data_IF_697909084593
#
_entry.id   IF_697909084593
#
_cell.length_a   1.000
_cell.length_b   1.000
_cell.length_c   1.000
_cell.angle_alpha   90.00
_cell.angle_beta   90.00
_cell.angle_gamma   90.00
#
_symmetry.space_group_name_H-M   'P 1'
#
loop_
_entity.id
_entity.type
_entity.pdbx_description
1 polymer ?
#
# COMPACT_ATOMS: atom_id res chain seq x y z
N UNK A 1 6.05 29.31 -3.03
CA UNK A 1 7.22 29.06 -2.57
C UNK A 1 7.73 27.52 -2.34
N UNK A 2 8.36 27.11 -3.62
CA UNK A 2 9.08 25.74 -2.89
C UNK A 2 10.71 25.40 -2.33
N UNK A 3 10.28 24.47 -0.97
CA UNK A 3 11.32 24.78 0.54
C UNK A 3 12.31 23.18 -0.41
N UNK A 4 12.96 23.68 -1.46
CA UNK A 4 13.68 22.21 -1.59
C UNK A 4 14.36 21.81 -1.25
N UNK A 5 15.42 22.23 -0.24
CA UNK A 5 16.10 21.72 1.03
C UNK A 5 15.81 20.77 2.17
N UNK A 6 14.48 21.74 2.19
CA UNK A 6 13.62 20.96 3.94
C UNK A 6 12.98 19.78 2.94
N UNK A 7 12.23 19.35 2.00
CA UNK A 7 12.25 18.17 1.24
C UNK A 7 12.91 17.50 0.69
N UNK A 8 13.93 17.87 0.33
CA UNK A 8 15.61 16.97 0.42
C UNK A 8 16.11 16.08 1.79
N UNK A 9 15.92 16.94 3.01
CA UNK A 9 16.02 16.63 4.64
C UNK A 9 15.19 15.56 4.94
N UNK A 10 13.46 15.75 4.24
CA UNK A 10 13.23 15.04 4.39
C UNK A 10 13.18 13.39 3.99
N UNK A 11 13.19 13.35 2.66
CA UNK A 11 13.59 12.38 2.15
C UNK A 11 14.49 11.58 2.37
N UNK A 12 15.56 12.24 3.12
CA UNK A 12 16.55 11.82 3.50
C UNK A 12 16.22 11.03 4.55
N UNK A 13 15.62 11.62 5.27
CA UNK A 13 15.52 11.00 6.65
C UNK A 13 14.70 9.60 6.57
N UNK A 14 13.47 9.98 5.56
CA UNK A 14 12.79 8.57 4.89
C UNK A 14 13.66 7.60 4.99
N UNK A 15 14.53 7.64 3.50
CA UNK A 15 15.77 7.13 3.29
C UNK A 15 16.40 6.41 3.71
N UNK A 16 16.71 7.13 5.25
CA UNK A 16 17.56 6.63 6.15
C UNK A 16 17.06 5.78 7.36
N UNK A 17 15.43 5.05 7.10
CA UNK A 17 14.65 4.13 7.90
C UNK A 17 14.04 5.24 8.75
N UNK A 18 14.16 6.67 9.19
CA UNK A 18 13.15 7.19 10.08
C UNK A 18 12.25 7.96 10.13
N UNK A 19 11.21 8.02 10.92
CA UNK A 19 10.10 8.94 10.33
C UNK A 19 10.71 10.48 11.49
N UNK A 20 9.84 11.67 10.49
CA UNK A 20 9.92 12.68 11.45
C UNK A 20 8.48 13.48 11.19
N UNK A 21 8.65 14.58 12.08
CA UNK A 21 7.87 15.22 12.10
C UNK A 21 7.92 17.05 11.81
N UNK A 22 6.88 18.09 11.59
CA UNK A 22 7.64 19.16 11.16
C UNK A 22 7.24 20.08 12.95
N UNK A 23 8.09 20.95 13.08
CA UNK A 23 7.83 21.86 14.04
C UNK A 23 7.91 23.05 13.58
N UNK A 24 7.39 24.02 14.26
CA UNK A 24 7.42 25.35 14.29
C UNK A 24 8.59 25.79 15.37
N UNK A 25 9.03 27.22 15.25
CA UNK A 25 9.91 27.95 15.81
C UNK A 25 8.90 27.86 17.33
N UNK A 26 7.53 28.54 17.34
CA UNK A 26 6.78 28.43 18.71
C UNK A 26 6.54 27.14 19.10
N UNK A 27 6.09 26.19 18.83
CA UNK A 27 6.58 25.14 19.05
C UNK A 27 7.30 24.35 20.10
N UNK A 28 8.67 24.75 19.28
CA UNK A 28 9.69 24.14 19.91
C UNK A 28 10.40 24.96 20.70
N UNK A 29 10.34 26.06 21.05
CA UNK A 29 10.16 26.66 22.22
C UNK A 29 9.49 26.14 23.56
N UNK A 30 8.78 26.05 23.40
CA UNK A 30 7.84 25.61 24.33
C UNK A 30 7.92 23.72 24.58
N UNK A 31 8.78 23.32 23.81
CA UNK A 31 9.14 21.40 23.95
C UNK A 31 10.59 21.51 24.75
N UNK A 32 10.10 20.14 25.80
CA UNK A 32 10.92 20.35 26.85
C UNK A 32 11.70 18.87 27.16
N UNK A 33 12.70 18.76 27.48
CA UNK A 33 13.80 17.22 27.64
C UNK A 33 13.36 16.75 28.85
N UNK A 34 13.05 15.49 28.29
CA UNK A 34 13.01 14.89 30.07
C UNK A 34 13.00 13.34 29.78
N UNK A 35 13.80 12.51 30.38
CA UNK A 35 13.84 11.01 30.58
C UNK A 35 14.33 10.43 29.34
N UNK A 36 14.86 11.14 28.52
CA UNK A 36 15.76 10.70 27.18
C UNK A 36 14.48 11.10 26.11
N UNK A 37 13.89 12.03 25.78
CA UNK A 37 12.75 12.18 25.08
C UNK A 37 12.55 14.13 25.10
N UNK A 38 12.53 14.69 23.85
CA UNK A 38 11.68 15.62 23.44
C UNK A 38 10.13 15.17 23.87
N UNK A 39 9.68 16.70 24.38
CA UNK A 39 8.11 16.41 24.79
C UNK A 39 7.62 17.79 24.48
N UNK A 40 6.59 17.60 23.66
CA UNK A 40 5.85 18.66 22.44
C UNK A 40 4.72 19.02 23.58
N UNK A 41 4.58 20.88 23.81
CA UNK A 41 3.01 20.86 24.00
C UNK A 41 1.82 20.17 24.05
N UNK A 42 1.76 19.61 22.92
CA UNK A 42 0.47 18.11 22.42
C UNK A 42 1.29 17.05 22.95
N UNK A 43 1.87 16.61 23.75
CA UNK A 43 1.91 15.55 24.42
C UNK A 43 2.90 14.69 23.61
N UNK A 44 3.05 14.90 22.02
CA UNK A 44 3.95 14.24 21.82
C UNK A 44 5.22 14.05 21.71
N UNK A 45 6.32 12.54 21.74
CA UNK A 45 7.70 12.71 22.00
C UNK A 45 7.95 12.33 20.74
N UNK A 46 9.81 12.86 20.69
CA UNK A 46 10.82 12.71 19.79
C UNK A 46 11.90 12.21 20.46
N UNK A 47 12.66 10.94 19.95
CA UNK A 47 14.10 10.78 20.27
C UNK A 47 15.41 11.93 20.04
N UNK A 48 14.62 12.64 18.92
CA UNK A 48 15.79 13.98 18.88
C UNK A 48 15.28 15.07 17.92
N UNK A 49 16.03 16.19 17.97
CA UNK A 49 15.84 17.11 17.11
C UNK A 49 16.74 17.60 15.74
N UNK A 50 16.19 17.36 14.42
CA UNK A 50 17.12 17.23 13.45
C UNK A 50 17.12 18.90 12.67
N UNK A 51 17.76 19.33 12.59
CA UNK A 51 18.38 20.42 12.06
C UNK A 51 19.08 20.19 10.87
N UNK A 52 17.86 21.04 9.43
CA UNK A 52 18.76 20.27 8.27
C UNK A 52 20.28 20.92 7.95
N UNK A 53 20.30 21.87 8.02
CA UNK A 53 21.45 22.45 7.91
C UNK A 53 22.19 23.47 9.05
N UNK A 54 23.58 23.13 9.01
CA UNK A 54 23.83 24.38 9.86
C UNK A 54 24.18 25.84 9.45
N UNK A 55 23.82 26.00 8.19
CA UNK A 55 23.73 27.15 8.20
C UNK A 55 21.72 27.88 8.05
N UNK A 56 21.24 26.98 8.84
CA UNK A 56 20.08 27.44 9.13
C UNK A 56 20.21 28.71 9.71
N UNK A 57 18.85 29.81 8.98
CA UNK A 57 18.88 31.01 10.20
C UNK A 57 17.27 30.58 10.95
N UNK A 58 18.01 30.05 12.44
CA UNK A 58 17.73 30.35 13.37
C UNK A 58 17.76 31.71 14.05
N UNK A 59 16.24 31.95 15.26
CA UNK A 59 16.01 32.87 15.85
C UNK A 59 17.25 33.18 17.14
N UNK A 60 17.61 34.18 17.72
CA UNK A 60 18.18 34.00 18.82
C UNK A 60 17.79 33.15 19.63
N UNK A 61 16.64 33.78 20.13
CA UNK A 61 15.62 32.17 21.23
C UNK A 61 15.72 31.28 20.63
N UNK A 62 15.30 30.73 19.72
CA UNK A 62 15.28 29.44 19.19
C UNK A 62 16.58 28.99 19.41
N UNK A 63 17.61 29.58 18.89
CA UNK A 63 19.08 28.75 19.07
C UNK A 63 19.83 28.96 20.49
N UNK A 64 19.41 29.61 21.59
CA UNK A 64 19.37 29.29 22.68
C UNK A 64 18.86 28.57 23.55
N UNK A 65 17.95 28.22 23.05
CA UNK A 65 16.32 27.12 23.77
C UNK A 65 17.24 25.57 22.86
N UNK A 66 17.95 25.42 21.57
CA UNK A 66 17.99 24.31 20.88
C UNK A 66 19.76 24.34 22.35
N UNK A 67 20.22 25.06 22.42
CA UNK A 67 21.27 24.40 23.65
C UNK A 67 20.95 24.06 24.39
N UNK A 68 20.05 24.76 25.43
CA UNK A 68 19.52 24.54 26.53
C UNK A 68 19.20 22.98 26.68
N UNK A 69 18.15 22.58 25.85
CA UNK A 69 18.05 20.88 25.14
C UNK A 69 19.21 20.55 25.06
N UNK A 70 19.88 20.53 24.65
CA UNK A 70 21.45 19.60 24.24
C UNK A 70 22.39 19.62 25.37
N UNK A 71 22.27 20.65 26.22
CA UNK A 71 23.07 20.69 27.49
C UNK A 71 21.92 19.56 28.44
N UNK A 72 20.57 19.76 28.51
CA UNK A 72 20.54 18.46 28.89
C UNK A 72 20.11 17.13 28.76
N UNK A 73 21.22 16.75 27.57
CA UNK A 73 21.16 15.32 26.96
C UNK A 73 20.14 15.24 25.65
N UNK A 74 19.45 16.18 25.12
CA UNK A 74 18.79 15.85 24.33
C UNK A 74 19.73 16.05 22.78
N UNK A 75 18.78 14.37 22.04
CA UNK A 75 19.96 14.40 20.55
C UNK A 75 19.51 15.74 19.35
N UNK A 76 20.46 16.31 19.25
CA UNK A 76 20.35 17.56 18.37
C UNK A 76 21.61 17.45 17.12
N UNK A 77 20.51 16.74 15.85
CA UNK A 77 21.60 16.46 14.81
C UNK A 77 21.41 17.58 13.61
N UNK A 78 22.46 18.02 13.80
CA UNK A 78 22.67 18.85 12.55
C UNK A 78 23.03 18.46 11.03
N UNK A 79 22.29 18.16 9.57
CA UNK A 79 22.15 17.40 8.72
C UNK A 79 21.40 16.15 8.50
N UNK A 80 21.47 15.57 8.11
CA UNK A 80 20.45 13.89 7.85
C UNK A 80 21.68 12.84 7.45
N UNK A 81 22.84 13.18 8.07
CA UNK A 81 23.18 11.69 7.55
C UNK A 81 22.73 10.49 8.63
N UNK A 82 23.04 9.35 8.01
CA UNK A 82 22.42 7.71 8.62
C UNK A 82 23.09 8.09 9.53
N UNK A 83 24.45 8.00 9.98
CA UNK A 83 25.33 7.61 10.90
C UNK A 83 24.81 8.30 12.30
N UNK A 84 24.21 9.83 11.79
CA UNK A 84 24.25 10.57 13.22
C UNK A 84 22.65 10.14 13.29
N UNK A 85 21.67 9.97 12.63
CA UNK A 85 20.36 9.60 12.76
C UNK A 85 19.74 7.83 13.83
N UNK A 86 21.00 7.33 13.45
CA UNK A 86 21.19 5.94 13.77
C UNK A 86 21.99 5.97 15.51
N UNK A 87 22.37 7.62 16.39
CA UNK A 87 22.62 7.78 17.61
C UNK A 87 21.50 7.76 18.07
N UNK A 88 20.82 8.65 17.52
CA UNK A 88 18.89 8.89 18.44
C UNK A 88 18.22 8.38 18.49
N UNK A 89 17.88 7.05 17.56
CA UNK A 89 16.86 6.20 16.67
C UNK A 89 17.50 4.81 16.19
N UNK A 90 17.02 3.37 16.21
CA UNK A 90 17.16 2.51 15.26
C UNK A 90 16.56 2.67 14.05
N UNK A 91 17.29 2.52 13.18
CA UNK A 91 16.47 2.54 11.61
C UNK A 91 15.61 1.15 11.24
N UNK A 92 14.54 1.60 10.75
CA UNK A 92 13.75 0.50 10.20
C UNK A 92 13.93 -0.34 8.77
N UNK A 93 14.58 -1.40 9.05
CA UNK A 93 15.20 -2.11 8.26
C UNK A 93 13.99 -2.69 6.67
N UNK A 94 13.08 -2.67 6.92
CA UNK A 94 11.94 -2.43 6.29
C UNK A 94 12.12 -1.58 5.04
N UNK A 95 12.41 -0.39 5.16
CA UNK A 95 12.62 0.85 4.55
C UNK A 95 14.04 1.02 3.93
N UNK A 96 15.53 0.29 4.47
CA UNK A 96 16.49 0.65 3.73
C UNK A 96 16.94 -0.82 3.15
N UNK A 97 16.65 -1.94 3.77
CA UNK A 97 16.99 -3.29 2.88
C UNK A 97 15.97 -3.16 2.50
N UNK A 98 14.58 -3.44 2.23
CA UNK A 98 13.47 -4.25 1.51
C UNK A 98 12.96 -3.06 0.84
N UNK A 99 13.35 -1.48 0.88
CA UNK A 99 12.36 -0.84 0.32
C UNK A 99 11.48 -0.79 0.04
N UNK A 100 10.45 -1.22 1.12
CA UNK A 100 9.40 -0.93 1.63
C UNK A 100 8.61 0.53 1.76
N UNK A 101 8.09 0.83 1.49
CA UNK A 101 7.13 2.19 2.04
C UNK A 101 6.01 1.64 3.14
N UNK A 102 6.38 2.63 4.14
CA UNK A 102 5.60 2.09 5.51
C UNK A 102 5.10 3.58 6.66
N UNK A 103 4.44 3.19 7.16
CA UNK A 103 4.02 4.07 8.57
C UNK A 103 3.50 3.48 9.98
N UNK A 104 3.96 4.01 11.29
CA UNK A 104 4.02 2.93 12.00
C UNK A 104 3.85 3.91 12.85
N UNK A 105 2.57 3.68 13.80
CA UNK A 105 2.00 4.10 15.12
C UNK A 105 2.03 3.53 16.20
N UNK A 106 2.26 3.76 17.77
CA UNK A 106 2.17 3.12 18.47
C UNK A 106 0.81 2.59 19.09
N UNK A 107 0.14 1.70 20.06
CA UNK A 107 -0.82 1.88 20.93
C UNK A 107 -0.71 0.96 21.87
N UNK A 108 -1.47 0.95 22.99
CA UNK A 108 -1.56 0.05 23.90
C UNK A 108 -0.65 -0.92 24.23
N UNK A 109 -0.54 -1.96 22.99
CA UNK A 109 -0.52 -3.34 22.87
C UNK A 109 1.01 -3.84 22.16
N UNK A 110 1.49 -2.47 21.53
CA UNK A 110 2.73 -2.25 20.89
C UNK A 110 2.34 -1.22 19.66
N UNK A 111 2.50 -2.25 18.02
CA UNK A 111 2.47 -0.90 17.27
C UNK A 111 2.20 -1.73 16.12
N UNK A 112 0.97 -0.80 15.45
CA UNK A 112 0.47 -0.97 14.54
C UNK A 112 1.27 -0.08 12.74
N UNK A 113 1.98 -1.13 12.17
CA UNK A 113 2.59 -0.93 10.63
C UNK A 113 1.53 -0.74 9.81
N UNK A 114 1.50 0.14 8.71
CA UNK A 114 0.82 -0.06 7.50
C UNK A 114 2.25 -0.08 6.42
N UNK A 115 2.41 -1.21 5.82
CA UNK A 115 3.35 -1.31 4.89
C UNK A 115 2.55 -1.67 3.36
N UNK A 116 3.39 -1.05 2.25
CA UNK A 116 2.92 -0.75 0.79
C UNK A 116 4.75 -1.43 0.04
N UNK A 117 4.63 -2.65 -0.52
CA UNK A 117 5.83 -2.50 -1.63
C UNK A 117 5.66 -2.05 -3.14
N UNK A 118 6.13 -0.74 -3.06
CA UNK A 118 6.17 -0.24 -4.64
C UNK A 118 7.01 -0.19 -5.21
N UNK A 119 7.64 -1.18 -5.20
CA UNK A 119 8.69 -1.69 -5.78
C UNK A 119 8.64 -2.70 -7.23
N UNK A 120 9.08 -2.77 -8.22
CA UNK A 120 8.38 -3.30 -9.20
C UNK A 120 8.92 -5.04 -9.13
N UNK A 121 9.17 -5.17 -7.52
CA UNK A 121 9.95 -6.58 -7.25
C UNK A 121 8.66 -7.20 -5.97
N UNK A 122 8.20 -8.78 -6.22
CA UNK A 122 8.06 -9.39 -4.99
C UNK A 122 9.16 -9.52 -3.46
N UNK A 123 8.73 -9.38 -2.63
CA UNK A 123 9.28 -9.24 -1.83
C UNK A 123 9.31 -10.65 -0.75
N UNK A 124 10.42 -11.30 -0.40
CA UNK A 124 10.11 -12.51 0.85
C UNK A 124 11.73 -12.13 1.31
N UNK A 125 11.60 -11.83 2.24
CA UNK A 125 12.85 -11.79 3.53
C UNK A 125 12.60 -11.69 5.07
N UNK A 126 13.56 -12.11 5.77
CA UNK A 126 13.15 -12.11 7.30
C UNK A 126 14.00 -10.69 7.41
N UNK A 127 13.55 -9.82 8.38
CA UNK A 127 13.81 -8.91 8.60
C UNK A 127 14.02 -8.28 10.27
N UNK A 128 14.13 -7.24 10.78
CA UNK A 128 14.35 -7.05 12.26
C UNK A 128 13.66 -5.82 12.22
N UNK A 129 12.67 -5.52 13.00
CA UNK A 129 11.88 -4.25 13.48
C UNK A 129 12.80 -3.15 14.44
N UNK A 130 12.65 -1.83 14.10
CA UNK A 130 12.93 -1.09 15.00
C UNK A 130 12.42 -0.76 16.23
N UNK A 131 11.52 -1.41 16.28
CA UNK A 131 10.47 -1.62 17.43
C UNK A 131 10.74 -2.73 18.16
N UNK A 132 10.87 -3.18 19.67
CA UNK A 132 10.74 -4.52 20.10
C UNK A 132 9.76 -5.06 20.01
N UNK A 133 9.00 -6.52 20.21
CA UNK A 133 8.48 -6.94 19.94
C UNK A 133 8.16 -8.76 20.37
N UNK A 134 7.51 -9.09 21.29
CA UNK A 134 6.98 -10.35 21.61
C UNK A 134 6.75 -11.14 20.30
N UNK A 135 5.35 -10.29 19.48
CA UNK A 135 5.18 -11.53 18.50
C UNK A 135 4.09 -10.31 17.74
N UNK A 136 4.39 -10.62 17.01
CA UNK A 136 2.99 -10.50 15.58
C UNK A 136 2.07 -10.79 14.91
N UNK A 137 0.85 -9.69 14.43
CA UNK A 137 0.12 -10.74 13.56
C UNK A 137 -0.62 -9.38 12.13
N UNK A 138 -0.79 -10.18 10.99
CA UNK A 138 -0.76 -9.74 9.60
C UNK A 138 -2.30 -9.18 9.31
N UNK A 139 -2.64 -8.66 9.08
CA UNK A 139 -4.25 -7.79 8.62
C UNK A 139 -4.17 -7.58 7.33
N UNK A 140 -4.47 -8.56 6.10
CA UNK A 140 -4.84 -8.28 5.00
C UNK A 140 -5.81 -7.33 4.55
N UNK A 141 -5.84 -5.81 4.30
CA UNK A 141 -6.80 -5.16 3.94
C UNK A 141 -7.72 -4.83 2.67
N UNK A 142 -7.24 -5.91 2.10
CA UNK A 142 -7.98 -6.41 0.69
C UNK A 142 -9.20 -7.24 1.00
N UNK A 143 -8.56 -8.62 1.53
CA UNK A 143 -9.83 -9.15 2.15
C UNK A 143 -10.46 -9.18 3.33
N UNK A 144 -9.81 -8.37 4.53
CA UNK A 144 -10.22 -9.16 5.71
C UNK A 144 -9.36 -9.99 6.75
N UNK A 145 -8.35 -10.66 6.09
CA UNK A 145 -7.89 -12.15 6.36
C UNK A 145 -6.92 -11.40 7.73
N UNK A 146 -6.68 -12.45 8.74
CA UNK A 146 -5.84 -12.09 9.48
C UNK A 146 -4.92 -13.45 9.21
N UNK A 147 -3.36 -13.53 9.82
CA UNK A 147 -2.62 -14.56 9.84
C UNK A 147 -1.55 -14.44 11.08
N UNK A 148 -1.06 -15.42 11.81
CA UNK A 148 0.07 -15.29 12.63
C UNK A 148 1.31 -14.62 11.82
N UNK A 149 2.34 -14.06 11.97
CA UNK A 149 3.33 -13.61 11.69
C UNK A 149 4.48 -14.85 11.72
N UNK A 150 5.10 -15.16 11.01
CA UNK A 150 6.47 -16.18 11.31
C UNK A 150 7.46 -15.58 11.47
N UNK A 151 8.25 -16.25 12.92
CA UNK A 151 9.32 -15.21 13.33
C UNK A 151 10.41 -16.10 13.75
N UNK A 152 11.40 -15.54 13.24
CA UNK A 152 12.71 -16.48 13.59
C UNK A 152 13.69 -15.45 14.23
N UNK A 153 13.79 -16.04 15.74
CA UNK A 153 14.31 -15.31 16.53
C UNK A 153 13.78 -13.65 16.98
N UNK A 154 14.88 -12.79 16.18
CA UNK A 154 14.15 -11.62 16.33
C UNK A 154 13.76 -10.59 15.30
N UNK A 155 13.86 -11.90 14.09
CA UNK A 155 13.20 -11.08 12.76
C UNK A 155 11.89 -11.93 12.58
N UNK A 156 11.20 -11.10 11.54
CA UNK A 156 10.17 -11.76 10.98
C UNK A 156 9.56 -11.49 9.65
N UNK A 157 9.14 -12.50 9.16
CA UNK A 157 8.76 -12.85 7.39
C UNK A 157 7.69 -11.68 6.68
N UNK A 158 8.76 -10.94 5.85
CA UNK A 158 7.51 -10.38 5.12
C UNK A 158 7.85 -10.59 3.84
N UNK A 159 6.45 -10.86 2.68
CA UNK A 159 6.14 -11.17 1.77
C UNK A 159 5.05 -10.43 1.31
N UNK A 160 5.64 -9.83 0.29
CA UNK A 160 4.59 -8.72 -0.36
C UNK A 160 5.28 -9.08 -1.60
N UNK A 161 3.87 -8.82 -2.81
CA UNK A 161 4.16 -8.86 -4.06
C UNK A 161 4.61 -7.39 -4.66
N UNK A 162 4.90 -7.16 -5.47
CA UNK A 162 4.52 -5.86 -5.62
C UNK A 162 3.42 -5.32 -6.21
N UNK A 163 3.07 -4.39 -5.93
CA UNK A 163 1.72 -3.32 -5.43
C UNK A 163 0.93 -3.86 -4.55
N UNK A 164 1.61 -4.94 -3.24
CA UNK A 164 0.26 -5.13 -2.58
C UNK A 164 1.14 -4.09 -1.05
N UNK A 165 -0.18 -4.10 -0.37
CA UNK A 165 -0.24 -3.56 0.98
C UNK A 165 -0.57 -4.47 1.68
N UNK A 166 -0.22 -4.13 3.22
CA UNK A 166 -0.37 -5.02 4.35
C UNK A 166 -0.82 -4.32 5.43
N UNK A 167 -1.29 -4.66 6.67
CA UNK A 167 -0.87 -4.05 7.87
C UNK A 167 -0.18 -5.07 8.79
N UNK A 168 0.63 -4.77 9.75
CA UNK A 168 1.43 -5.60 10.89
C UNK A 168 0.74 -4.93 12.10
N UNK A 169 0.12 -5.56 13.09
CA UNK A 169 0.49 -5.82 14.69
C UNK A 169 1.32 -6.41 15.25
N UNK A 170 2.07 -5.54 15.81
CA UNK A 170 3.09 -5.74 17.11
C UNK A 170 2.45 -6.29 18.14
N UNK A 171 3.04 -7.17 19.03
CA UNK A 171 2.84 -7.21 20.69
C UNK A 171 3.95 -7.34 21.42
N UNK A 172 3.99 -6.12 22.46
CA UNK A 172 4.99 -6.21 23.41
C UNK A 172 5.59 -7.01 24.23
N UNK A 173 3.61 -7.93 24.44
CA UNK A 173 3.89 -8.98 25.59
C UNK A 173 2.92 -9.94 24.78
N UNK A 174 2.67 -11.24 25.62
CA UNK A 174 2.15 -12.43 25.27
C UNK A 174 1.29 -12.55 26.23
N UNK A 175 0.10 -12.34 26.32
CA UNK A 175 -1.22 -13.33 27.21
C UNK A 175 -1.23 -14.47 26.92
N UNK A 176 -2.64 -14.84 27.66
CA UNK A 176 -3.04 -16.34 27.84
C UNK A 176 -4.60 -15.96 26.38
N UNK A 177 -4.79 -15.15 26.33
CA UNK A 177 -5.50 -14.11 25.13
C UNK A 177 -5.20 -14.75 24.14
N UNK A 178 -4.27 -14.12 23.64
CA UNK A 178 -3.05 -13.73 22.43
C UNK A 178 -2.69 -14.75 21.99
N UNK A 179 -2.25 -15.70 22.96
CA UNK A 179 -1.78 -16.59 22.46
C UNK A 179 -2.95 -17.69 21.98
N UNK A 180 -4.17 -18.07 22.87
CA UNK A 180 -4.97 -18.63 22.33
C UNK A 180 -5.61 -18.15 20.58
N UNK A 181 -5.68 -16.58 20.48
CA UNK A 181 -5.89 -16.34 19.01
C UNK A 181 -4.91 -16.39 17.92
N UNK A 182 -3.82 -16.75 18.13
CA UNK A 182 -2.54 -16.49 17.61
C UNK A 182 -2.74 -17.81 17.05
N UNK A 183 -2.86 -18.75 17.86
CA UNK A 183 -2.76 -20.39 17.78
C UNK A 183 -4.16 -21.19 16.59
N UNK A 184 -5.04 -19.80 16.55
CA UNK A 184 -6.15 -20.46 15.38
C UNK A 184 -5.94 -19.80 14.25
N UNK A 185 -4.97 -18.95 14.13
CA UNK A 185 -4.87 -18.28 12.75
C UNK A 185 -3.46 -19.32 12.24
N UNK A 186 -3.93 -19.11 11.11
CA UNK A 186 -3.08 -19.45 9.73
C UNK A 186 -1.53 -18.52 10.13
N UNK A 187 -0.27 -19.37 9.78
CA UNK A 187 0.90 -18.92 9.40
C UNK A 187 0.55 -18.34 8.19
N UNK A 188 1.56 -16.98 8.27
CA UNK A 188 2.17 -16.66 7.17
C UNK A 188 3.48 -16.43 6.68
N UNK A 189 3.35 -17.72 6.15
CA UNK A 189 4.81 -18.61 5.62
C UNK A 189 4.91 -18.35 4.11
N UNK A 190 6.70 -18.21 4.41
CA UNK A 190 7.64 -18.44 2.38
C UNK A 190 6.73 -18.94 1.71
N UNK A 191 6.44 -18.12 0.54
CA UNK A 191 6.17 -18.56 -0.89
C UNK A 191 6.76 -20.07 -1.16
N UNK A 192 5.91 -21.13 -1.67
CA UNK A 192 6.78 -22.43 -2.43
C UNK A 192 6.61 -22.06 -3.98
N UNK A 193 7.32 -22.37 -4.49
CA UNK A 193 7.12 -22.93 -5.98
C UNK A 193 6.48 -24.17 -6.06
N UNK A 194 5.12 -23.73 -6.53
CA UNK A 194 4.04 -24.68 -6.64
C UNK A 194 4.70 -25.21 -8.26
N UNK A 195 3.95 -26.26 -8.56
CA UNK A 195 3.98 -26.82 -10.39
C UNK A 195 2.14 -26.01 -10.71
N UNK A 196 2.09 -24.80 -11.14
CA UNK A 196 1.09 -24.41 -11.53
C UNK A 196 0.76 -24.39 -12.47
N UNK A 197 -0.77 -24.92 -12.99
CA UNK A 197 -1.61 -25.16 -14.38
C UNK A 197 -1.64 -23.02 -14.55
N UNK A 198 -1.09 -22.87 -15.44
CA UNK A 198 -1.52 -21.14 -15.93
C UNK A 198 -2.18 -20.87 -17.20
N UNK A 199 -3.33 -20.59 -17.30
CA UNK A 199 -4.44 -20.52 -18.44
C UNK A 199 -4.52 -19.33 -19.02
N UNK A 200 -4.10 -18.65 -20.05
CA UNK A 200 -4.33 -17.19 -20.64
C UNK A 200 -5.45 -17.19 -21.14
N UNK A 201 -6.58 -16.37 -20.67
CA UNK A 201 -7.80 -16.06 -21.24
C UNK A 201 -7.57 -15.16 -22.15
N UNK A 202 -8.54 -15.33 -23.16
CA UNK A 202 -8.39 -15.21 -24.28
C UNK A 202 -10.20 -15.00 -25.03
N UNK A 203 -10.14 -14.73 -26.21
CA UNK A 203 -11.64 -14.68 -26.95
C UNK A 203 -12.56 -13.60 -26.05
N UNK A 204 -12.23 -12.53 -26.11
CA UNK A 204 -13.56 -12.04 -25.09
C UNK A 204 -14.18 -11.56 -25.92
N UNK A 205 -15.89 -11.77 -25.49
CA UNK A 205 -16.94 -10.67 -25.71
C UNK A 205 -16.91 -9.83 -25.19
N UNK A 206 -16.90 -8.56 -25.25
CA UNK A 206 -16.65 -7.35 -25.24
C UNK A 206 -18.14 -6.66 -24.95
N UNK A 207 -19.16 -6.15 -24.52
CA UNK A 207 -20.22 -5.21 -24.13
C UNK A 207 -20.01 -4.43 -23.46
N UNK A 208 -21.33 -3.31 -23.44
CA UNK A 208 -21.09 -2.38 -22.20
C UNK A 208 -22.78 -2.35 -21.52
N UNK A 209 -22.55 -1.64 -20.40
CA UNK A 209 -23.69 -1.59 -19.50
C UNK A 209 -23.66 -0.16 -18.99
N UNK A 210 -24.66 0.56 -18.82
CA UNK A 210 -24.63 1.62 -17.67
C UNK A 210 -23.23 2.98 -18.27
N UNK A 211 -23.38 2.78 -20.13
CA UNK A 211 -22.28 3.22 -20.75
C UNK A 211 -22.84 4.88 -20.72
N UNK A 212 -22.11 6.08 -21.25
CA UNK A 212 -22.49 7.00 -21.60
C UNK A 212 -21.19 7.63 -22.39
N UNK A 213 -21.08 8.23 -23.84
CA UNK A 213 -22.67 7.67 -24.55
C UNK A 213 -23.15 6.24 -24.60
N UNK A 214 -24.03 6.12 -24.32
CA UNK A 214 -25.00 4.80 -24.64
C UNK A 214 -24.03 4.19 -26.29
N UNK A 215 -24.16 2.98 -25.71
CA UNK A 215 -23.39 1.97 -27.04
C UNK A 215 -24.00 0.55 -27.05
N UNK A 216 -24.25 0.33 -27.76
CA UNK A 216 -25.21 -1.19 -28.38
C UNK A 216 -23.91 -2.63 -28.78
N UNK A 217 -22.69 -1.58 -29.39
CA UNK A 217 -22.23 -2.79 -30.17
C UNK A 217 -21.38 -3.13 -29.08
N UNK A 218 -21.08 -4.46 -30.22
CA UNK A 218 -20.36 -5.77 -29.40
C UNK A 218 -19.26 -6.04 -29.73
N UNK A 219 -17.67 -6.14 -29.20
CA UNK A 219 -16.54 -6.35 -29.70
C UNK A 219 -16.19 -7.74 -29.51
N UNK A 220 -15.48 -8.76 -30.34
CA UNK A 220 -14.96 -9.69 -30.15
C UNK A 220 -13.24 -9.19 -30.59
N UNK A 221 -12.93 -9.65 -28.90
CA UNK A 221 -11.04 -9.41 -29.04
C UNK A 221 -10.57 -10.95 -28.53
N UNK A 222 -9.37 -11.25 -29.71
CA UNK A 222 -8.65 -12.32 -28.91
C UNK A 222 -8.03 -11.78 -27.68
N UNK A 223 -7.71 -10.42 -27.62
CA UNK A 223 -6.90 -10.33 -25.89
C UNK A 223 -7.22 -9.17 -25.76
N UNK A 224 -7.32 -8.67 -24.70
CA UNK A 224 -8.39 -7.23 -23.53
C UNK A 224 -7.10 -6.34 -24.11
N UNK A 225 -7.90 -5.00 -24.87
CA UNK A 225 -7.24 -3.60 -25.38
C UNK A 225 -7.89 -2.53 -24.38
N UNK A 226 -7.02 -1.57 -23.82
CA UNK A 226 -7.65 -0.29 -23.51
C UNK A 226 -8.89 0.24 -24.46
N UNK A 227 -9.65 0.58 -23.64
CA UNK A 227 -11.71 1.30 -24.41
C UNK A 227 -11.31 2.16 -25.45
N UNK A 228 -9.81 3.12 -25.49
CA UNK A 228 -9.44 4.37 -26.05
C UNK A 228 -9.43 3.39 -27.34
N UNK A 229 -8.64 2.15 -27.38
CA UNK A 229 -7.83 1.80 -28.92
C UNK A 229 -8.82 0.76 -29.62
N UNK A 230 -10.30 0.77 -29.25
CA UNK A 230 -11.09 -0.05 -29.76
C UNK A 230 -12.12 0.86 -30.96
N UNK A 231 -12.41 2.13 -30.79
CA UNK A 231 -12.87 2.73 -31.62
C UNK A 231 -12.93 3.85 -31.15
N UNK A 232 -13.54 5.00 -31.70
CA UNK A 232 -14.34 6.45 -31.43
C UNK A 232 -15.04 6.47 -30.55
N UNK A 233 -16.05 5.25 -30.57
CA UNK A 233 -17.07 5.61 -29.73
C UNK A 233 -16.87 5.18 -28.20
N UNK A 234 -15.83 4.34 -28.40
CA UNK A 234 -15.64 3.76 -27.15
C UNK A 234 -14.35 5.06 -26.10
N UNK A 235 -13.79 5.51 -27.25
CA UNK A 235 -12.17 6.52 -26.59
C UNK A 235 -12.93 7.43 -25.36
N UNK A 236 -13.91 8.05 -25.43
CA UNK A 236 -14.44 8.95 -24.70
C UNK A 236 -15.62 8.38 -23.44
N UNK A 237 -15.98 6.93 -24.02
CA UNK A 237 -17.04 6.45 -23.13
C UNK A 237 -17.02 6.73 -21.09
N UNK A 238 -17.62 6.76 -20.30
CA UNK A 238 -17.91 6.08 -18.97
C UNK A 238 -18.48 5.35 -18.80
N UNK A 239 -18.72 4.07 -18.00
CA UNK A 239 -19.26 2.93 -17.74
C UNK A 239 -19.08 1.98 -17.27
N UNK A 240 -19.87 0.72 -17.71
CA UNK A 240 -19.25 -0.82 -17.33
C UNK A 240 -19.03 -1.19 -18.37
N UNK A 241 -17.59 -2.04 -18.61
CA UNK A 241 -17.66 -2.62 -19.56
C UNK A 241 -17.62 -4.22 -19.60
N UNK A 242 -18.65 -5.36 -20.08
CA UNK A 242 -18.53 -6.41 -19.73
C UNK A 242 -18.01 -7.41 -20.82
N UNK A 243 -16.92 -8.13 -20.00
CA UNK A 243 -16.36 -9.30 -20.52
C UNK A 243 -16.63 -10.38 -20.28
N UNK A 244 -16.58 -11.19 -21.08
CA UNK A 244 -16.93 -12.33 -21.50
C UNK A 244 -16.06 -13.53 -22.09
N UNK A 245 -15.39 -14.59 -21.41
CA UNK A 245 -14.89 -15.78 -22.28
C UNK A 245 -14.97 -17.26 -21.88
N UNK A 246 -14.67 -17.96 -22.25
CA UNK A 246 -14.89 -19.49 -21.51
C UNK A 246 -13.21 -19.94 -21.75
N UNK A 247 -13.31 -20.81 -20.78
CA UNK A 247 -11.74 -21.63 -20.53
C UNK A 247 -12.27 -22.83 -20.23
N UNK A 248 -11.54 -24.15 -20.89
CA UNK A 248 -11.86 -25.32 -20.86
C UNK A 248 -11.06 -25.75 -20.05
N UNK A 249 -11.21 -27.06 -19.30
CA UNK A 249 -10.22 -27.98 -18.12
C UNK A 249 -10.28 -29.10 -17.98
N UNK A 250 -9.35 -29.79 -18.36
CA UNK A 250 -9.10 -31.57 -18.07
C UNK A 250 -9.44 -31.83 -16.19
N UNK A 251 -9.77 -32.81 -16.19
CA UNK A 251 -9.83 -33.48 -15.04
C UNK A 251 -7.95 -33.28 -14.36
N UNK A 252 -7.16 -33.81 -15.05
CA UNK A 252 -5.95 -33.47 -14.49
C UNK A 252 -5.31 -32.40 -13.60
N UNK A 253 -6.20 -31.29 -14.19
CA UNK A 253 -5.74 -29.87 -14.25
C UNK A 253 -6.62 -29.31 -12.63
N UNK A 254 -7.95 -29.82 -12.42
CA UNK A 254 -8.49 -29.78 -11.24
C UNK A 254 -8.37 -31.09 -10.64
N UNK A 255 -7.09 -30.67 -9.55
CA UNK A 255 -6.85 -31.42 -8.30
C UNK A 255 -7.40 -31.10 -7.01
N UNK A 256 -8.21 -32.01 -6.07
CA UNK A 256 -9.04 -31.53 -5.31
C UNK A 256 -7.77 -30.79 -4.25
N UNK A 257 -8.81 -29.06 -3.91
CA UNK A 257 -7.93 -28.08 -3.07
C UNK A 257 -7.14 -27.39 -3.70
N UNK A 258 -6.86 -27.33 -5.29
CA UNK A 258 -6.34 -26.25 -5.99
C UNK A 258 -6.85 -24.63 -5.37
N UNK A 259 -6.20 -24.12 -5.40
CA UNK A 259 -6.49 -22.54 -5.35
C UNK A 259 -6.55 -22.01 -6.55
N UNK A 260 -7.30 -21.28 -6.76
CA UNK A 260 -7.29 -20.33 -8.52
C UNK A 260 -7.11 -18.75 -7.99
N UNK A 261 -5.95 -18.70 -8.95
CA UNK A 261 -6.25 -17.49 -9.01
C UNK A 261 -6.40 -16.51 -10.35
N UNK A 262 -6.96 -15.79 -10.51
CA UNK A 262 -6.89 -14.52 -12.08
C UNK A 262 -6.35 -13.81 -11.68
N UNK A 263 -5.44 -13.00 -12.47
CA UNK A 263 -4.77 -11.68 -12.46
C UNK A 263 -5.04 -11.39 -13.93
N UNK A 264 -5.60 -9.73 -13.25
CA UNK A 264 -6.15 -8.97 -14.37
C UNK A 264 -5.32 -8.17 -15.12
N UNK A 265 -4.22 -8.14 -14.56
CA UNK A 265 -3.12 -7.12 -14.91
C UNK A 265 -3.33 -5.76 -14.62
N UNK A 266 -3.77 -5.20 -15.65
CA UNK A 266 -3.78 -3.66 -15.03
C UNK A 266 -5.78 -3.09 -15.05
N UNK A 267 -6.07 -3.13 -14.74
CA UNK A 267 -7.30 -2.61 -14.54
C UNK A 267 -7.43 -1.20 -14.05
N UNK A 268 -8.76 -0.47 -14.76
CA UNK A 268 -8.55 1.06 -14.60
C UNK A 268 -10.33 1.08 -14.91
N UNK A 269 -11.33 1.04 -13.69
CA UNK A 269 -10.48 1.57 -11.61
C UNK A 269 -11.48 0.19 -10.92
N UNK A 270 -11.89 -0.32 -11.40
CA UNK A 270 -12.36 -1.58 -10.41
C UNK A 270 -13.17 -2.55 -11.59
N UNK A 271 -13.41 -4.16 -11.47
CA UNK A 271 -13.38 -5.06 -11.57
C UNK A 271 -14.14 -6.02 -10.51
N UNK A 272 -15.63 -6.46 -11.18
CA UNK A 272 -16.19 -6.99 -10.41
C UNK A 272 -15.79 -8.68 -11.35
N UNK A 273 -15.29 -9.47 -10.63
CA UNK A 273 -15.10 -10.88 -11.22
C UNK A 273 -16.15 -12.20 -10.56
N UNK A 274 -16.39 -12.76 -11.95
CA UNK A 274 -17.34 -14.00 -11.72
C UNK A 274 -16.80 -15.35 -12.39
N UNK A 275 -16.92 -16.57 -11.92
CA UNK A 275 -16.84 -17.44 -12.01
C UNK A 275 -17.67 -18.63 -12.23
N UNK A 276 -18.72 -18.98 -13.42
CA UNK A 276 -19.64 -19.99 -13.26
C UNK A 276 -20.56 -19.14 -12.79
N UNK A 277 -21.04 -17.70 -13.13
CA UNK A 277 -21.93 -16.83 -12.44
C UNK A 277 -22.05 -16.75 -11.16
N UNK A 278 -20.70 -17.17 -10.29
CA UNK A 278 -20.49 -16.94 -8.84
C UNK A 278 -19.20 -15.50 -9.03
N UNK A 279 -19.98 -14.71 -8.03
CA UNK A 279 -18.86 -13.49 -7.80
C UNK A 279 -17.97 -13.58 -6.88
N UNK A 280 -16.59 -14.09 -7.18
CA UNK A 280 -15.40 -14.03 -6.38
C UNK A 280 -14.73 -12.77 -5.52
N UNK A 281 -15.27 -11.88 -6.38
CA UNK A 281 -14.88 -10.70 -5.48
C UNK A 281 -14.41 -9.31 -6.30
N UNK A 282 -14.54 -8.22 -6.16
CA UNK A 282 -14.12 -6.85 -7.03
C UNK A 282 -12.48 -6.42 -6.59
N UNK A 283 -11.93 -6.54 -7.94
CA UNK A 283 -10.54 -5.91 -7.67
C UNK A 283 -10.68 -4.88 -8.28
N UNK A 284 -9.95 -3.68 -6.71
CA UNK A 284 -10.24 -2.49 -7.24
C UNK A 284 -9.07 -1.26 -6.98
N UNK A 285 -7.75 -2.20 -6.58
CA UNK A 285 -6.08 -1.94 -6.37
C UNK A 285 -5.33 -2.63 -6.70
N UNK A 286 -4.17 -2.22 -6.42
CA UNK A 286 -3.10 -3.45 -6.95
C UNK A 286 -3.26 -3.86 -5.93
N UNK A 287 -2.25 -5.24 -6.42
CA UNK A 287 -2.78 -6.06 -7.46
C UNK A 287 -3.63 -6.65 -7.56
N UNK A 288 -4.08 -6.44 -9.42
CA UNK A 288 -5.30 -6.46 -9.46
C UNK A 288 -5.82 -8.16 -9.60
N UNK A 289 -5.59 -9.33 -8.40
CA UNK A 289 -5.79 -10.23 -8.54
C UNK A 289 -6.62 -10.83 -7.48
N UNK A 290 -7.42 -11.52 -7.81
CA UNK A 290 -8.66 -12.30 -7.00
C UNK A 290 -8.22 -13.97 -6.65
N UNK A 291 -8.66 -14.77 -5.98
CA UNK A 291 -7.73 -15.89 -5.25
C UNK A 291 -9.34 -16.69 -5.08
N UNK A 292 -9.96 -17.41 -5.45
CA UNK A 292 -11.00 -18.21 -5.30
C UNK A 292 -10.58 -20.15 -5.74
N UNK A 293 -11.83 -20.66 -4.90
CA UNK A 293 -11.33 -22.48 -4.94
C UNK A 293 -13.03 -22.88 -5.09
N UNK A 294 -12.93 -24.23 -5.18
CA UNK A 294 -14.38 -24.65 -5.80
C UNK A 294 -15.47 -24.80 -6.65
N UNK A 295 -15.20 -23.16 -7.59
CA UNK A 295 -16.27 -22.89 -8.89
C UNK A 295 -15.47 -23.36 -9.95
N UNK A 296 -14.29 -24.07 -10.32
CA UNK A 296 -14.62 -24.30 -11.82
C UNK A 296 -14.68 -26.36 -11.94
N UNK A 297 -14.99 -26.70 -13.03
CA UNK A 297 -15.46 -27.93 -12.86
C UNK A 297 -14.77 -28.42 -14.32
N UNK A 298 -14.86 -29.59 -14.74
CA UNK A 298 -13.98 -30.40 -16.01
C UNK A 298 -14.90 -29.39 -16.96
N UNK A 299 -14.29 -29.64 -18.47
CA UNK A 299 -14.92 -28.71 -19.69
C UNK A 299 -14.87 -27.14 -19.66
N UNK A 300 -16.16 -26.58 -20.28
CA UNK A 300 -16.09 -25.51 -20.03
C UNK A 300 -16.51 -24.64 -19.03
N UNK A 301 -16.03 -23.31 -18.25
CA UNK A 301 -15.87 -22.65 -17.28
C UNK A 301 -16.54 -21.26 -18.22
N UNK A 302 -17.01 -20.43 -17.49
CA UNK A 302 -17.29 -19.22 -17.79
C UNK A 302 -16.63 -18.46 -16.83
N UNK A 303 -15.94 -17.43 -17.65
CA UNK A 303 -15.23 -16.27 -17.02
C UNK A 303 -16.03 -14.46 -17.16
N UNK A 304 -16.40 -14.18 -16.39
CA UNK A 304 -17.13 -12.63 -17.09
C UNK A 304 -16.53 -11.47 -15.97
N UNK A 305 -15.75 -10.91 -16.04
CA UNK A 305 -15.45 -9.67 -15.27
C UNK A 305 -15.75 -8.23 -15.83
N UNK A 306 -17.10 -7.43 -15.05
CA UNK A 306 -17.05 -5.95 -14.94
C UNK A 306 -16.28 -4.68 -14.60
N UNK A 307 -15.66 -4.33 -15.98
CA UNK A 307 -15.00 -3.10 -14.97
C UNK A 307 -15.38 -1.88 -15.58
N UNK A 308 -15.80 -1.36 -14.33
CA UNK A 308 -15.93 0.66 -14.36
C UNK A 308 -14.96 1.39 -14.18
N UNK A 309 -14.76 2.20 -15.32
CA UNK A 309 -13.95 3.11 -15.51
C UNK A 309 -14.35 4.44 -14.30
N UNK A 310 -13.68 5.28 -14.90
CA UNK A 310 -13.68 6.60 -14.56
C UNK A 310 -14.34 7.66 -15.06
N UNK A 311 -15.03 8.90 -14.81
CA UNK A 311 -15.44 9.84 -16.19
C UNK A 311 -14.55 10.54 -16.80
N UNK A 312 -13.10 10.43 -16.23
CA UNK A 312 -11.84 10.94 -16.77
C UNK A 312 -12.17 11.35 -18.19
N UNK A 313 -12.10 10.27 -19.39
CA UNK A 313 -12.04 10.64 -20.55
C UNK A 313 -13.71 11.02 -20.77
N UNK A 314 -14.58 10.96 -20.46
CA UNK A 314 -15.35 11.71 -20.78
C UNK A 314 -15.65 13.14 -20.69
N UNK A 315 -15.25 13.42 -19.63
CA UNK A 315 -15.17 15.11 -18.81
C UNK A 315 -14.15 15.32 -20.39
N UNK A 316 -13.23 15.03 -20.37
CA UNK A 316 -11.83 15.54 -21.13
C UNK A 316 -12.48 15.81 -22.42
N UNK A 317 -13.68 14.84 -23.22
CA UNK A 317 -14.21 14.98 -24.55
C UNK A 317 -15.20 16.29 -24.35
N UNK A 318 -16.25 16.11 -23.37
CA UNK A 318 -16.84 17.82 -22.93
C UNK A 318 -16.15 19.07 -22.97
N UNK A 319 -15.10 18.49 -22.07
CA UNK A 319 -13.84 20.20 -21.82
C UNK A 319 -13.62 20.49 -23.33
N UNK A 320 -13.06 19.42 -24.35
CA UNK A 320 -13.02 19.85 -25.62
C UNK A 320 -14.25 20.30 -26.75
N UNK A 321 -15.25 19.43 -26.38
CA UNK A 321 -16.47 20.55 -27.51
C UNK A 321 -16.67 21.70 -26.46
N UNK A 322 -16.09 22.11 -25.53
CA UNK A 322 -16.67 23.53 -24.94
C UNK A 322 -17.64 23.56 -24.43
N UNK A 323 -18.02 22.42 -23.65
CA UNK A 323 -19.25 22.26 -22.50
C UNK A 323 -18.16 22.51 -21.41
N UNK A 324 -19.03 24.61 -20.11
CA UNK A 324 -19.06 24.44 -19.26
C UNK A 324 -19.01 23.56 -17.89
N UNK A 325 -18.17 23.06 -17.82
CA UNK A 325 -18.13 21.82 -16.42
C UNK A 325 -17.89 22.05 -15.44
N UNK A 326 -17.06 23.64 -15.35
CA UNK A 326 -16.60 24.04 -14.04
C UNK A 326 -17.66 25.17 -13.21
N UNK A 327 -17.99 25.09 -12.20
CA UNK A 327 -18.40 25.69 -11.38
C UNK A 327 -18.48 27.21 -10.79
N UNK A 328 -16.55 26.67 -10.24
CA UNK A 328 -15.78 27.47 -9.50
C UNK A 328 -14.86 27.72 -10.75
N UNK A 329 -14.38 29.42 -10.98
CA UNK A 329 -13.20 29.78 -11.97
C UNK A 329 -12.02 29.77 -11.06
N UNK A 330 -12.30 29.93 -9.50
CA UNK A 330 -10.78 30.31 -8.60
C UNK A 330 -10.79 29.00 -7.40
N UNK A 331 -10.25 28.05 -6.99
CA UNK A 331 -10.14 27.19 -5.97
C UNK A 331 -8.80 27.99 -5.42
N UNK A 332 -9.21 28.54 -4.08
CA UNK A 332 -8.53 28.79 -3.36
C UNK A 332 -7.65 27.88 -2.53
N UNK A 333 -6.30 27.35 -3.14
CA UNK A 333 -5.24 26.76 -2.43
C UNK A 333 -4.37 27.64 -1.38
#
# INVERSE_FOLDING_TARGET
KSAPEFVKCIDAIDQAGFDCDYISDRILLDTYYNNGMLHTPGGTTYKGLVIPSADNILTPAVKAHIEKLKAQGANIIVGTSAADLTKAAKAEKMKTELGLKLIRRSNDKGYHYFIANLTPNDIQAYTTLAVPMATAMWFDPMTGNRQRAEICGDSILVNLRSGESIILQTFNHKDEALNKELASLPVRCEWKKTSSVVKTLNNWKLSFTEATPAISKTYNLDTTKAWENLDDSTRTLMGTGVYECTIDLSAAELKKGNRWTIDLGDVRESARVYVNDSLIGCAWAVPYRLSFANLLHKGNNKIRIEVTNLPANRISELDRQGYKWRKFDEINV
#
